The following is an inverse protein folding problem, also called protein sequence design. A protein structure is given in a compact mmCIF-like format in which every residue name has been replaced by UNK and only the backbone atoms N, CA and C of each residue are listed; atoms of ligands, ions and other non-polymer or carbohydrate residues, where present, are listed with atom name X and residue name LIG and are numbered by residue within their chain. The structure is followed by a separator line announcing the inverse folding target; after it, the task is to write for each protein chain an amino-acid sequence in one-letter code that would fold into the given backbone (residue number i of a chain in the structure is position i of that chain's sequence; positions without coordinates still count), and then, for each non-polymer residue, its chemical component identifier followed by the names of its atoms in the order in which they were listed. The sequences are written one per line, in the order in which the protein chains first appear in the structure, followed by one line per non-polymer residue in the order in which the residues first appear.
data_IF_710572587168
#
_entry.id   IF_710572587168
#
_cell.length_a   1.000
_cell.length_b   1.000
_cell.length_c   1.000
_cell.angle_alpha   90.00
_cell.angle_beta   90.00
_cell.angle_gamma   90.00
#
_symmetry.space_group_name_H-M   'P 1'
#
loop_
_entity.id
_entity.type
_entity.pdbx_description
1 polymer ?
#
# COMPACT_ATOMS: atom_id res chain seq x y z
N UNK A 1 3.87 -24.62 -25.62
CA UNK A 1 4.59 -24.49 -24.76
C UNK A 1 4.19 -25.29 -23.21
N UNK A 2 4.79 -25.34 -22.24
CA UNK A 2 4.16 -25.93 -20.94
C UNK A 2 3.41 -25.17 -20.37
N UNK A 3 2.01 -25.56 -19.92
CA UNK A 3 1.31 -25.17 -19.00
C UNK A 3 1.20 -24.89 -17.65
N UNK A 4 1.56 -23.59 -17.29
CA UNK A 4 1.75 -23.30 -15.83
C UNK A 4 0.38 -22.40 -14.91
N UNK A 5 -0.17 -23.57 -14.25
CA UNK A 5 -1.93 -22.56 -13.87
C UNK A 5 -1.48 -22.02 -12.57
N UNK A 6 -1.90 -20.77 -12.59
CA UNK A 6 -2.36 -20.00 -11.29
C UNK A 6 -3.38 -19.53 -10.95
N UNK A 7 -3.81 -19.50 -9.70
CA UNK A 7 -5.17 -19.00 -9.39
C UNK A 7 -4.81 -18.43 -7.76
N UNK A 8 -5.70 -17.99 -7.07
CA UNK A 8 -5.84 -17.45 -5.67
C UNK A 8 -7.43 -17.91 -5.06
N UNK A 9 -7.56 -18.97 -3.79
CA UNK A 9 -8.61 -18.98 -3.43
C UNK A 9 -9.82 -18.74 -2.85
N UNK A 10 -9.51 -17.14 -3.43
CA UNK A 10 -10.18 -16.32 -2.87
C UNK A 10 -11.92 -16.55 -2.82
N UNK A 11 -12.41 -17.37 -3.50
CA UNK A 11 -13.73 -18.01 -3.84
C UNK A 11 -13.90 -18.82 -2.90
N UNK A 12 -12.70 -19.77 -2.17
CA UNK A 12 -13.01 -20.96 -1.45
C UNK A 12 -13.17 -22.25 -2.15
N UNK A 13 -12.93 -22.08 -3.66
CA UNK A 13 -13.20 -23.50 -4.36
C UNK A 13 -11.97 -23.89 -5.58
N UNK A 14 -11.07 -22.58 -5.94
CA UNK A 14 -10.04 -22.90 -6.47
C UNK A 14 -9.28 -23.95 -6.47
N UNK A 15 -9.44 -24.52 -5.59
CA UNK A 15 -8.08 -26.45 -5.40
C UNK A 15 -9.31 -26.83 -6.28
N UNK A 16 -10.58 -26.63 -6.58
CA UNK A 16 -11.62 -27.33 -7.88
C UNK A 16 -10.85 -27.20 -9.04
N UNK A 17 -10.70 -25.67 -9.24
CA UNK A 17 -9.91 -25.61 -10.51
C UNK A 17 -8.58 -25.92 -10.74
N UNK A 18 -8.14 -25.98 -10.00
CA UNK A 18 -6.56 -26.85 -9.78
C UNK A 18 -6.51 -28.24 -10.48
N UNK A 19 -7.42 -28.88 -9.69
CA UNK A 19 -7.93 -30.46 -9.90
C UNK A 19 -7.83 -30.65 -11.27
N UNK A 20 -9.13 -29.80 -11.79
CA UNK A 20 -9.49 -29.50 -13.27
C UNK A 20 -8.43 -29.47 -14.30
N UNK A 21 -7.20 -28.51 -13.93
CA UNK A 21 -6.23 -27.86 -14.78
C UNK A 21 -5.29 -28.83 -14.66
N UNK A 22 -4.99 -29.66 -13.82
CA UNK A 22 -4.13 -30.81 -13.63
C UNK A 22 -4.63 -32.23 -14.99
N UNK A 23 -6.32 -32.27 -14.43
CA UNK A 23 -6.86 -33.20 -15.48
C UNK A 23 -6.88 -33.44 -16.66
N UNK A 24 -6.57 -31.53 -17.09
CA UNK A 24 -6.78 -30.99 -18.25
C UNK A 24 -5.53 -31.23 -19.16
N UNK A 25 -4.37 -31.35 -18.11
CA UNK A 25 -2.80 -31.93 -18.35
C UNK A 25 -1.95 -30.44 -18.36
N UNK A 26 -2.16 -29.46 -17.31
CA UNK A 26 -1.37 -28.48 -17.22
C UNK A 26 0.14 -29.77 -16.59
N UNK A 27 0.64 -28.29 -17.15
CA UNK A 27 2.18 -28.71 -16.76
C UNK A 27 2.60 -28.69 -15.28
N UNK A 28 2.10 -27.37 -14.45
CA UNK A 28 2.78 -27.52 -13.56
C UNK A 28 1.52 -26.45 -12.56
N UNK A 29 1.06 -26.32 -11.65
CA UNK A 29 0.34 -25.84 -10.91
C UNK A 29 1.31 -24.56 -9.94
N UNK A 30 0.59 -23.63 -9.34
CA UNK A 30 1.09 -22.99 -7.86
C UNK A 30 -0.08 -22.84 -6.79
N UNK A 31 0.40 -23.53 -5.74
CA UNK A 31 -0.04 -24.13 -4.21
C UNK A 31 0.51 -23.40 -3.39
N UNK A 32 -0.16 -22.89 -2.10
CA UNK A 32 0.92 -22.49 -1.14
C UNK A 32 0.85 -23.14 -0.17
N UNK A 33 1.44 -24.09 1.22
CA UNK A 33 2.21 -24.64 2.25
C UNK A 33 0.62 -24.69 3.17
N UNK A 34 0.40 -25.56 3.59
CA UNK A 34 -1.38 -25.03 4.23
C UNK A 34 -1.91 -23.77 4.96
N UNK A 35 -0.62 -24.09 6.02
CA UNK A 35 -0.71 -22.73 7.18
C UNK A 35 -0.30 -21.11 6.57
N UNK A 36 -0.14 -21.21 5.04
CA UNK A 36 -0.07 -19.93 4.36
C UNK A 36 -1.28 -19.75 3.22
N UNK A 37 -1.97 -20.75 3.03
CA UNK A 37 -2.96 -21.24 1.85
C UNK A 37 -4.25 -20.26 2.13
N UNK A 38 -4.93 -20.33 0.80
CA UNK A 38 -6.33 -20.35 1.05
C UNK A 38 -6.78 -18.58 1.01
N UNK A 39 -8.37 -18.46 0.82
CA UNK A 39 -8.25 -16.57 1.44
C UNK A 39 -7.97 -16.21 -0.36
N UNK A 40 -7.14 -14.99 0.19
CA UNK A 40 -6.91 -14.57 -1.31
C UNK A 40 -5.16 -14.68 -1.53
N UNK A 41 -4.72 -15.97 -1.06
CA UNK A 41 -3.42 -16.87 -1.18
C UNK A 41 -3.86 -17.93 -2.09
N UNK A 42 -3.12 -19.00 -2.80
CA UNK A 42 -2.95 -20.07 -3.66
C UNK A 42 -3.79 -20.88 -2.95
N UNK A 43 -4.46 -22.11 -3.24
CA UNK A 43 -5.03 -23.23 -2.61
C UNK A 43 -4.18 -23.89 -1.73
N UNK A 44 -4.81 -24.51 -1.41
CA UNK A 44 -3.82 -25.43 -0.25
C UNK A 44 -3.48 -27.02 -0.57
N UNK A 45 -1.79 -26.53 -0.58
CA UNK A 45 -0.92 -27.37 -1.58
C UNK A 45 -0.56 -28.94 -0.55
N UNK A 46 -0.79 -28.97 0.56
CA UNK A 46 -0.93 -30.04 1.54
C UNK A 46 -2.31 -31.21 0.90
N UNK A 47 -3.35 -30.56 0.68
CA UNK A 47 -4.71 -30.96 0.07
C UNK A 47 -4.54 -31.65 -1.01
N UNK A 48 -4.13 -30.58 -2.22
CA UNK A 48 -3.74 -31.01 -3.72
C UNK A 48 -2.95 -32.56 -3.75
N UNK A 49 -1.96 -32.21 -2.92
CA UNK A 49 -1.01 -33.33 -3.17
C UNK A 49 -1.88 -34.98 -2.61
N UNK A 50 -2.39 -34.48 -1.67
CA UNK A 50 -3.31 -35.88 -0.71
C UNK A 50 -4.60 -35.96 -2.07
N UNK A 51 -4.68 -35.28 -2.36
CA UNK A 51 -6.04 -35.63 -3.35
C UNK A 51 -5.33 -36.01 -4.60
N UNK A 52 -4.13 -36.08 -5.24
CA UNK A 52 -3.72 -36.37 -6.50
C UNK A 52 -2.81 -37.86 -6.36
N UNK A 53 -2.77 -38.19 -4.76
CA UNK A 53 -2.17 -39.21 -4.17
C UNK A 53 -2.81 -40.98 -5.04
N UNK A 54 -2.12 -41.63 -5.37
CA UNK A 54 -2.21 -42.45 -5.78
C UNK A 54 -2.94 -42.59 -7.26
N UNK A 55 -3.15 -41.30 -8.14
CA UNK A 55 -3.59 -41.15 -9.39
C UNK A 55 -2.35 -41.39 -10.36
N UNK A 56 -2.62 -41.15 -11.41
CA UNK A 56 -1.54 -41.37 -12.82
C UNK A 56 -0.81 -39.61 -12.11
N UNK A 57 -1.78 -38.41 -11.99
CA UNK A 57 -0.79 -37.47 -11.22
C UNK A 57 -0.37 -36.86 -10.15
N UNK A 58 0.09 -38.25 -9.65
CA UNK A 58 0.99 -38.35 -8.46
C UNK A 58 1.84 -37.24 -8.28
N UNK A 59 1.97 -36.38 -7.35
CA UNK A 59 3.27 -35.32 -7.29
C UNK A 59 4.40 -36.31 -7.16
N UNK A 60 4.22 -36.98 -6.28
CA UNK A 60 5.39 -37.77 -5.07
C UNK A 60 6.13 -36.38 -4.18
N UNK A 61 5.29 -35.80 -3.86
CA UNK A 61 6.02 -35.08 -2.55
C UNK A 61 5.84 -35.79 -1.24
N UNK A 62 6.75 -35.55 -0.51
CA UNK A 62 7.13 -36.03 1.10
C UNK A 62 5.22 -35.63 1.79
N UNK A 63 4.49 -35.94 2.00
CA UNK A 63 3.45 -35.57 2.71
C UNK A 63 3.65 -35.46 4.32
N UNK A 64 4.69 -35.47 5.02
CA UNK A 64 5.19 -35.70 6.14
C UNK A 64 6.15 -34.45 6.30
N UNK A 65 7.15 -34.02 5.36
CA UNK A 65 7.80 -32.84 4.91
C UNK A 65 6.89 -31.93 4.66
N UNK A 66 5.87 -32.10 4.49
CA UNK A 66 4.63 -30.94 3.88
C UNK A 66 4.28 -30.46 5.51
N UNK A 67 3.82 -31.76 6.03
CA UNK A 67 3.12 -31.01 7.30
C UNK A 67 4.37 -30.50 8.57
N UNK A 68 5.41 -30.90 8.52
CA UNK A 68 6.45 -30.15 9.37
C UNK A 68 6.89 -28.64 8.67
N UNK A 69 6.88 -28.50 7.20
CA UNK A 69 7.46 -26.99 7.01
C UNK A 69 5.52 -26.49 7.19
N UNK A 70 4.78 -26.91 6.91
CA UNK A 70 3.73 -25.96 7.68
C UNK A 70 3.46 -25.56 9.23
N UNK A 71 3.65 -26.52 9.90
CA UNK A 71 3.83 -26.60 11.54
C UNK A 71 4.56 -25.25 11.55
N UNK A 72 5.97 -25.26 11.25
CA UNK A 72 6.81 -23.89 11.09
C UNK A 72 6.36 -22.86 10.69
N UNK A 73 5.50 -22.53 9.48
CA UNK A 73 5.16 -21.35 9.09
C UNK A 73 3.24 -20.83 9.85
N UNK A 74 3.12 -21.98 10.29
CA UNK A 74 2.20 -21.42 11.40
C UNK A 74 2.36 -20.74 13.15
N UNK A 75 3.84 -21.51 13.14
CA UNK A 75 4.32 -20.36 14.27
C UNK A 75 4.52 -19.22 14.25
N UNK A 76 5.26 -18.91 12.66
CA UNK A 76 5.99 -17.87 12.30
C UNK A 76 4.98 -16.82 11.78
N UNK A 77 3.83 -17.57 11.25
CA UNK A 77 2.54 -16.41 10.78
C UNK A 77 2.07 -15.53 12.18
N UNK A 78 2.28 -16.61 13.49
CA UNK A 78 1.61 -15.50 14.83
C UNK A 78 2.46 -14.02 15.25
N UNK A 79 3.70 -14.53 14.26
CA UNK A 79 4.47 -13.39 14.42
C UNK A 79 3.79 -11.93 13.47
N UNK A 80 2.94 -12.37 12.90
CA UNK A 80 2.88 -11.19 11.84
C UNK A 80 1.28 -10.61 12.17
N UNK A 81 0.47 -11.16 12.98
CA UNK A 81 -0.73 -10.87 13.65
C UNK A 81 -1.50 -10.02 13.46
N UNK A 82 -0.74 -8.39 13.31
CA UNK A 82 -0.75 -7.18 13.54
C UNK A 82 -0.80 -6.80 11.84
N UNK A 83 -0.51 -7.83 11.12
CA UNK A 83 -0.87 -7.61 9.60
C UNK A 83 -1.60 -8.63 8.97
N UNK A 84 -2.87 -9.50 9.80
CA UNK A 84 -3.36 -10.50 9.06
C UNK A 84 -4.94 -9.40 8.85
N UNK A 85 -5.40 -9.81 8.01
CA UNK A 85 -6.56 -9.54 7.59
C UNK A 85 -7.64 -9.88 7.70
N UNK A 86 -8.57 -9.03 8.34
CA UNK A 86 -9.88 -9.63 8.94
C UNK A 86 -11.21 -10.48 8.31
N UNK A 87 -10.74 -11.16 7.00
CA UNK A 87 -11.35 -11.77 6.38
C UNK A 87 -11.59 -13.58 7.07
N UNK A 88 -12.44 -13.95 7.11
CA UNK A 88 -12.70 -15.62 7.92
C UNK A 88 -12.77 -16.61 6.72
N UNK A 89 -13.41 -16.36 5.70
CA UNK A 89 -13.80 -17.07 4.58
C UNK A 89 -13.22 -16.67 3.35
N UNK A 90 -13.36 -17.83 2.12
CA UNK A 90 -13.77 -17.14 0.53
C UNK A 90 -14.92 -16.58 0.66
N UNK A 91 -14.87 -15.71 -0.51
CA UNK A 91 -16.14 -14.84 -1.23
C UNK A 91 -16.42 -14.87 -2.32
N UNK A 92 -17.79 -15.42 -2.52
CA UNK A 92 -17.88 -15.74 -4.39
C UNK A 92 -18.32 -14.20 -5.24
N UNK A 93 -18.16 -13.45 -4.22
CA UNK A 93 -18.25 -11.95 -4.78
C UNK A 93 -17.62 -10.99 -5.91
N UNK A 94 -15.95 -12.35 -5.26
CA UNK A 94 -14.87 -11.84 -6.47
C UNK A 94 -15.55 -12.33 -7.75
N UNK A 95 -16.56 -13.15 -8.30
CA UNK A 95 -16.93 -13.07 -9.43
C UNK A 95 -18.00 -12.27 -10.24
N UNK A 96 -18.14 -10.91 -9.18
CA UNK A 96 -18.67 -9.94 -9.98
C UNK A 96 -18.14 -8.72 -10.42
N UNK A 97 -17.08 -8.89 -8.79
CA UNK A 97 -16.47 -7.03 -8.89
C UNK A 97 -14.57 -7.70 -9.10
N UNK A 98 -14.40 -9.25 -9.52
CA UNK A 98 -13.03 -9.61 -10.06
C UNK A 98 -12.17 -8.60 -9.58
N UNK A 99 -11.71 -8.43 -8.30
CA UNK A 99 -11.04 -7.79 -7.51
C UNK A 99 -9.90 -8.83 -7.44
N UNK A 100 -8.49 -8.63 -7.75
CA UNK A 100 -7.63 -9.43 -7.70
C UNK A 100 -7.05 -9.12 -6.24
N UNK A 101 -6.79 -10.79 -5.79
CA UNK A 101 -6.37 -10.95 -4.44
C UNK A 101 -5.71 -10.42 -3.59
N UNK A 102 -4.79 -9.51 -3.99
CA UNK A 102 -3.87 -8.36 -3.11
C UNK A 102 -4.37 -7.28 -3.53
N UNK A 103 -5.08 -6.82 -4.60
CA UNK A 103 -5.73 -5.62 -4.32
C UNK A 103 -7.14 -5.46 -3.64
N UNK A 104 -7.75 -6.73 -3.30
CA UNK A 104 -9.05 -7.21 -2.29
C UNK A 104 -8.63 -6.36 -0.91
N UNK A 105 -7.13 -7.02 -0.34
CA UNK A 105 -6.34 -6.44 0.98
C UNK A 105 -6.54 -5.51 0.87
N UNK A 106 -5.73 -4.93 -0.09
CA UNK A 106 -5.28 -3.21 -0.09
C UNK A 106 -6.62 -2.51 -0.23
N UNK A 107 -7.83 -2.40 -1.39
CA UNK A 107 -8.76 -1.92 -0.62
C UNK A 107 -9.26 -1.68 0.20
N UNK A 108 -9.39 -3.00 0.92
CA UNK A 108 -10.06 -2.92 2.12
C UNK A 108 -9.08 -2.01 3.28
N UNK A 109 -8.22 -1.97 3.38
CA UNK A 109 -7.62 -1.23 4.08
C UNK A 109 -7.69 0.28 3.95
N UNK A 110 -8.01 0.60 2.33
CA UNK A 110 -8.25 1.89 2.34
C UNK A 110 -9.60 2.23 2.81
N UNK A 111 -10.44 1.24 2.13
CA UNK A 111 -12.17 1.70 3.30
C UNK A 111 -12.28 1.62 4.81
N UNK A 112 -11.40 1.02 5.36
CA UNK A 112 -11.27 1.46 6.26
C UNK A 112 -10.59 2.88 6.85
N UNK A 113 -9.38 3.14 6.42
CA UNK A 113 -8.72 4.21 6.88
C UNK A 113 -9.76 4.84 6.61
N UNK A 114 -10.78 5.53 5.48
CA UNK A 114 -11.64 6.31 4.96
C UNK A 114 -12.75 6.43 5.43
N UNK A 115 -13.08 5.32 6.96
CA UNK A 115 -14.22 5.27 8.05
C UNK A 115 -15.16 4.66 6.74
N UNK A 116 -15.34 3.75 5.55
CA UNK A 116 -16.54 3.23 4.30
C UNK A 116 -16.34 1.85 4.57
N UNK A 117 -15.86 1.14 5.76
CA UNK A 117 -15.34 0.07 5.40
C UNK A 117 -16.90 -1.07 5.51
N UNK A 118 -17.76 0.01 6.50
CA UNK A 118 -19.39 -0.99 6.17
C UNK A 118 -20.03 -0.77 5.20
N UNK A 119 -19.48 0.39 4.28
CA UNK A 119 -20.23 0.24 2.57
C UNK A 119 -19.56 -0.54 1.67
N UNK A 120 -18.68 -2.01 2.13
CA UNK A 120 -18.07 -2.63 1.35
C UNK A 120 -18.73 -3.44 0.39
N UNK A 121 -20.24 -3.63 0.03
CA UNK A 121 -20.56 -4.13 -0.56
C UNK A 121 -21.02 -3.25 -1.93
N UNK A 122 -20.93 -2.09 -1.13
CA UNK A 122 -21.04 -1.16 -2.22
C UNK A 122 -19.97 -1.02 -3.47
N UNK A 123 -18.95 -0.46 -2.21
CA UNK A 123 -17.54 -0.23 -2.75
C UNK A 123 -17.74 -1.93 -3.95
N UNK A 124 -17.27 -3.11 -3.54
CA UNK A 124 -17.71 -4.06 -4.26
C UNK A 124 -18.79 -3.72 -6.02
N UNK A 125 -20.12 -3.50 -5.76
CA UNK A 125 -20.66 -3.02 -6.66
C UNK A 125 -20.36 -1.80 -7.88
N UNK A 126 -19.55 -0.63 -7.01
CA UNK A 126 -19.50 0.31 -7.92
C UNK A 126 -17.95 0.29 -8.63
N UNK A 127 -17.07 -0.38 -8.05
CA UNK A 127 -16.14 -1.71 -8.45
C UNK A 127 -16.21 -2.09 -9.78
N UNK A 128 -17.24 -3.35 -9.91
CA UNK A 128 -17.72 -3.90 -11.37
C UNK A 128 -18.34 -2.96 -12.19
N UNK A 129 -18.92 -1.86 -11.92
CA UNK A 129 -18.90 -0.79 -12.58
C UNK A 129 -18.12 0.22 -13.22
N UNK A 130 -17.07 0.53 -12.72
CA UNK A 130 -16.25 1.31 -13.22
C UNK A 130 -14.95 0.28 -14.45
N UNK A 131 -15.47 -0.80 -13.86
CA UNK A 131 -14.59 -1.84 -14.72
C UNK A 131 -15.42 -1.75 -15.88
N UNK A 132 -16.60 -2.04 -16.03
CA UNK A 132 -17.44 -1.67 -17.09
C UNK A 132 -17.41 -0.71 -17.92
N UNK A 133 -17.36 0.80 -17.10
CA UNK A 133 -17.10 2.01 -17.43
C UNK A 133 -15.76 2.62 -18.46
N UNK A 134 -15.13 1.29 -18.17
CA UNK A 134 -13.27 1.56 -18.65
C UNK A 134 -13.56 0.56 -19.58
N UNK A 135 -14.39 0.03 -20.41
CA UNK A 135 -14.26 -1.20 -21.69
C UNK A 135 -14.07 -2.48 -21.38
N UNK A 136 -14.56 -2.82 -19.95
CA UNK A 136 -14.07 -4.45 -19.58
C UNK A 136 -12.70 -4.66 -19.45
N UNK A 137 -11.67 -3.87 -18.59
CA UNK A 137 -10.70 -3.77 -18.79
C UNK A 137 -9.64 -5.25 -17.86
N UNK A 138 -8.94 -5.79 -18.05
CA UNK A 138 -7.99 -7.03 -17.13
C UNK A 138 -7.34 -6.13 -16.65
N UNK A 139 -7.64 -6.67 -15.08
CA UNK A 139 -7.53 -5.79 -13.37
C UNK A 139 -6.44 -6.65 -12.58
N UNK A 140 -5.10 -6.27 -12.64
CA UNK A 140 -3.59 -6.40 -12.02
C UNK A 140 -2.90 -5.03 -12.31
N UNK A 141 -2.29 -5.37 -11.02
CA UNK A 141 -1.45 -4.32 -10.38
C UNK A 141 -0.83 -3.88 -12.53
N UNK A 142 -0.85 -2.26 -12.35
CA UNK A 142 -1.62 -1.54 -11.80
C UNK A 142 -2.77 -1.04 -12.06
N UNK A 143 -3.18 -1.87 -13.23
CA UNK A 143 -4.90 -1.38 -13.48
C UNK A 143 -6.10 -1.53 -12.77
N UNK A 144 -5.19 -2.87 -11.38
CA UNK A 144 -6.45 -2.78 -10.45
C UNK A 144 -6.42 -1.52 -9.49
N UNK A 145 -5.96 -1.23 -9.32
CA UNK A 145 -5.28 0.38 -8.64
C UNK A 145 -6.27 1.62 -9.30
N UNK A 146 -6.11 1.63 -10.66
CA UNK A 146 -7.06 3.06 -11.34
C UNK A 146 -8.55 2.75 -11.41
N UNK A 147 -8.88 1.20 -11.12
CA UNK A 147 -10.84 0.84 -11.16
C UNK A 147 -10.63 1.44 -9.31
N UNK A 148 -9.81 0.99 -8.55
CA UNK A 148 -9.86 1.05 -6.84
C UNK A 148 -10.35 2.53 -6.75
N UNK A 149 -9.12 3.70 -6.99
CA UNK A 149 -8.82 4.81 -6.80
C UNK A 149 -10.39 5.31 -7.85
N UNK A 150 -10.72 4.98 -8.82
CA UNK A 150 -12.24 6.10 -9.01
C UNK A 150 -13.25 5.54 -8.49
N UNK A 151 -13.18 4.26 -7.78
CA UNK A 151 -14.33 3.42 -7.00
C UNK A 151 -14.85 4.75 -5.56
N UNK A 152 -13.19 4.27 -4.88
CA UNK A 152 -13.42 4.75 -3.84
C UNK A 152 -13.88 6.50 -3.83
N UNK A 153 -13.37 7.48 -5.33
CA UNK A 153 -13.36 8.80 -5.16
C UNK A 153 -15.21 8.69 -5.06
N UNK A 154 -15.71 7.74 -6.03
CA UNK A 154 -17.44 7.58 -6.65
C UNK A 154 -17.84 6.96 -4.54
N UNK A 155 -17.24 6.64 -3.77
CA UNK A 155 -18.07 6.43 -2.59
C UNK A 155 -18.03 7.44 -2.03
N UNK A 156 -16.92 8.23 -1.49
CA UNK A 156 -16.68 9.20 -0.38
C UNK A 156 -16.76 10.67 -1.26
N UNK A 157 -17.28 11.08 -2.26
CA UNK A 157 -18.36 11.76 -2.97
C UNK A 157 -19.49 11.92 -3.28
N UNK A 158 -19.80 10.51 -3.20
CA UNK A 158 -21.73 10.15 -3.61
C UNK A 158 -21.82 10.69 -4.74
N UNK A 159 -20.74 9.93 -6.13
CA UNK A 159 -20.64 10.12 -7.52
C UNK A 159 -21.35 8.77 -8.28
N UNK A 160 -22.08 9.09 -8.95
CA UNK A 160 -22.80 8.32 -9.73
C UNK A 160 -22.08 7.53 -10.85
N UNK A 161 -22.55 6.66 -11.53
CA UNK A 161 -21.58 5.91 -13.01
C UNK A 161 -22.14 7.05 -13.90
N UNK A 162 -23.07 7.23 -13.72
CA UNK A 162 -24.05 8.52 -14.58
C UNK A 162 -23.52 9.53 -15.01
N UNK A 163 -22.85 10.38 -13.40
CA UNK A 163 -22.49 12.10 -13.41
C UNK A 163 -20.84 11.38 -13.81
N UNK A 164 -20.36 10.13 -13.93
CA UNK A 164 -18.89 9.99 -14.49
C UNK A 164 -18.99 10.22 -15.89
N UNK A 165 -19.91 9.69 -16.48
CA UNK A 165 -20.09 9.35 -17.91
C UNK A 165 -20.66 11.09 -18.44
N UNK A 166 -21.32 11.93 -17.59
CA UNK A 166 -22.51 12.83 -18.55
C UNK A 166 -20.82 13.61 -18.54
N UNK A 167 -20.64 14.69 -19.85
CA UNK A 167 -19.82 15.24 -20.27
C UNK A 167 -19.61 16.84 -19.52
N UNK A 168 -21.24 17.12 -19.26
CA UNK A 168 -21.28 18.57 -18.44
C UNK A 168 -20.97 18.66 -17.23
N UNK A 169 -21.05 17.44 -16.53
CA UNK A 169 -20.42 17.21 -15.00
C UNK A 169 -18.43 16.87 -14.54
N UNK A 170 -18.37 18.13 -14.30
CA UNK A 170 -16.69 18.35 -13.89
C UNK A 170 -16.53 17.42 -12.66
N UNK A 171 -15.47 16.44 -12.78
CA UNK A 171 -14.81 15.34 -11.91
C UNK A 171 -13.88 15.97 -11.54
N UNK A 172 -12.87 15.78 -10.44
CA UNK A 172 -11.72 15.55 -10.06
C UNK A 172 -11.14 14.40 -10.04
N UNK A 173 -10.59 13.53 -11.54
CA UNK A 173 -10.65 12.45 -11.30
C UNK A 173 -9.14 12.03 -10.92
N UNK A 174 -8.75 10.70 -10.32
CA UNK A 174 -7.58 10.65 -9.31
C UNK A 174 -6.53 10.02 -10.82
N UNK A 175 -5.49 10.95 -10.29
CA UNK A 175 -3.81 10.75 -10.78
C UNK A 175 -3.83 9.56 -11.86
N UNK A 176 -3.93 8.22 -11.08
CA UNK A 176 -4.00 7.03 -11.41
C UNK A 176 -4.70 6.93 -12.81
N UNK A 177 -6.24 7.36 -12.98
CA UNK A 177 -7.29 7.28 -13.69
C UNK A 177 -6.87 7.70 -14.83
N UNK A 178 -6.27 9.40 -14.93
CA UNK A 178 -5.70 10.48 -15.51
C UNK A 178 -4.23 9.69 -16.29
N UNK A 179 -3.79 9.25 -15.65
CA UNK A 179 -2.21 8.42 -16.12
C UNK A 179 -2.91 7.27 -17.24
N UNK A 180 -3.17 6.54 -17.05
CA UNK A 180 -4.49 5.16 -17.25
C UNK A 180 -4.89 5.55 -18.70
N UNK A 181 -5.92 6.49 -18.86
CA UNK A 181 -6.56 6.93 -20.21
C UNK A 181 -5.53 7.63 -20.66
N UNK A 182 -4.22 8.41 -20.26
CA UNK A 182 -3.78 8.88 -21.27
C UNK A 182 -2.61 7.73 -22.07
N UNK A 183 -2.66 6.46 -21.43
CA UNK A 183 -1.77 5.83 -22.32
C UNK A 183 -0.89 5.31 -21.92
N UNK A 184 -0.15 5.71 -20.46
CA UNK A 184 1.06 5.17 -19.49
C UNK A 184 1.05 3.97 -18.96
N UNK A 185 -0.22 3.38 -18.97
CA UNK A 185 -0.13 1.71 -18.44
C UNK A 185 -0.37 0.71 -19.60
N UNK A 186 0.17 1.33 -20.72
CA UNK A 186 -0.47 0.49 -21.92
C UNK A 186 -1.48 0.84 -22.90
N UNK A 187 -2.27 -0.29 -23.61
CA UNK A 187 -3.55 -0.08 -24.45
C UNK A 187 -3.88 -0.86 -23.84
N UNK A 188 -5.52 -0.87 -23.29
CA UNK A 188 -6.19 -1.97 -23.05
C UNK A 188 -6.94 -2.54 -23.73
N UNK A 189 -7.27 -3.73 -24.35
CA UNK A 189 -7.90 -4.79 -25.27
C UNK A 189 -9.21 -4.08 -25.44
N UNK A 190 -9.44 -3.71 -26.93
CA UNK A 190 -10.40 -3.12 -27.41
C UNK A 190 -10.46 -1.58 -27.58
N UNK A 191 -9.55 -0.58 -26.96
CA UNK A 191 -9.20 0.44 -26.51
C UNK A 191 -9.94 1.55 -25.69
N UNK A 192 -9.64 2.47 -25.53
CA UNK A 192 -10.55 3.20 -24.09
C UNK A 192 -11.93 4.07 -25.08
N UNK A 193 -12.87 3.77 -24.01
CA UNK A 193 -13.96 4.33 -24.77
C UNK A 193 -13.66 6.20 -24.81
N UNK A 194 -13.85 6.39 -25.89
CA UNK A 194 -13.51 8.14 -26.78
C UNK A 194 -14.07 9.14 -26.00
N UNK A 195 -15.27 9.16 -25.45
CA UNK A 195 -16.28 10.20 -24.82
C UNK A 195 -15.42 10.08 -23.25
N UNK A 196 -15.10 9.46 -22.93
CA UNK A 196 -14.66 8.85 -21.40
C UNK A 196 -13.22 9.21 -21.69
N UNK A 197 -12.97 8.89 -22.77
CA UNK A 197 -11.10 9.32 -22.20
C UNK A 197 -11.22 10.91 -22.81
N UNK A 198 -11.51 11.49 -24.22
CA UNK A 198 -11.29 13.14 -23.80
C UNK A 198 -12.42 13.62 -22.74
N UNK A 199 -12.83 13.42 -22.09
CA UNK A 199 -13.49 14.00 -20.93
C UNK A 199 -12.68 13.55 -19.76
N UNK A 200 -12.04 12.48 -19.63
CA UNK A 200 -10.79 12.58 -18.52
C UNK A 200 -9.47 13.46 -18.66
N UNK A 201 -9.14 13.38 -20.03
CA UNK A 201 -7.78 14.16 -20.61
C UNK A 201 -7.96 15.91 -20.63
N UNK A 202 -9.08 16.38 -20.58
CA UNK A 202 -9.71 17.39 -20.65
C UNK A 202 -8.60 18.18 -21.94
N UNK A 203 -8.23 17.76 -23.05
CA UNK A 203 -7.75 17.84 -24.47
C UNK A 203 -6.16 17.72 -24.06
N UNK A 204 -5.68 16.40 -23.50
CA UNK A 204 -4.12 15.90 -23.13
C UNK A 204 -4.17 14.87 -23.84
N UNK A 205 -2.96 15.08 -24.99
CA UNK A 205 -2.94 14.12 -26.25
C UNK A 205 -2.33 12.83 -25.19
N UNK A 206 -3.29 11.62 -25.65
CA UNK A 206 -2.89 10.52 -24.94
C UNK A 206 -1.66 9.73 -26.25
N UNK A 207 -0.96 8.67 -25.48
CA UNK A 207 0.37 8.22 -26.01
C UNK A 207 -0.82 6.98 -26.90
N UNK A 208 -0.23 6.52 -27.82
CA UNK A 208 -0.70 5.19 -28.14
C UNK A 208 0.39 4.14 -28.23
N UNK A 209 1.45 4.52 -28.38
CA UNK A 209 2.65 3.55 -28.47
C UNK A 209 2.93 2.69 -27.09
N UNK A 210 3.97 1.79 -26.71
CA UNK A 210 4.90 1.34 -25.68
C UNK A 210 5.34 2.35 -24.63
N UNK A 211 4.90 2.69 -23.59
CA UNK A 211 5.06 3.69 -23.13
C UNK A 211 6.59 4.16 -22.21
N UNK A 212 7.30 2.97 -22.67
CA UNK A 212 8.93 3.26 -22.56
C UNK A 212 9.52 3.50 -23.41
N UNK A 213 8.96 3.83 -24.84
CA UNK A 213 9.24 4.04 -26.28
C UNK A 213 9.56 5.66 -26.40
N UNK A 214 8.75 6.33 -25.25
CA UNK A 214 8.83 7.76 -25.34
C UNK A 214 9.34 8.45 -24.51
N UNK A 215 10.16 7.92 -23.54
CA UNK A 215 10.76 7.78 -22.21
C UNK A 215 12.38 8.31 -22.82
N UNK A 216 12.81 9.29 -22.35
CA UNK A 216 14.39 9.11 -22.33
C UNK A 216 15.48 9.02 -21.41
N UNK A 217 16.39 8.51 -22.62
CA UNK A 217 17.36 7.75 -21.97
C UNK A 217 18.40 8.60 -21.11
N UNK A 218 18.42 7.73 -19.91
CA UNK A 218 18.88 7.97 -18.81
C UNK A 218 20.47 7.39 -19.07
N UNK A 219 21.79 8.56 -18.62
CA UNK A 219 22.77 8.14 -18.33
C UNK A 219 23.06 7.47 -16.84
N UNK A 220 23.21 6.60 -16.84
CA UNK A 220 23.26 5.46 -15.81
C UNK A 220 24.72 5.88 -15.60
N UNK A 221 25.78 6.21 -15.91
CA UNK A 221 27.30 6.65 -15.09
C UNK A 221 27.14 7.96 -14.66
N UNK A 222 26.29 9.01 -15.18
CA UNK A 222 26.27 10.47 -14.47
C UNK A 222 25.10 9.82 -12.86
N UNK A 223 23.99 9.52 -13.30
CA UNK A 223 22.62 9.05 -12.14
C UNK A 223 23.88 8.15 -11.11
N UNK A 224 24.90 7.07 -11.22
CA UNK A 224 25.16 6.35 -10.50
C UNK A 224 26.08 7.13 -9.43
N UNK A 225 27.07 7.73 -10.10
CA UNK A 225 27.94 8.91 -9.46
C UNK A 225 26.84 10.31 -8.81
N UNK A 226 26.00 10.47 -9.09
CA UNK A 226 25.02 11.58 -8.39
C UNK A 226 24.43 10.72 -6.98
N UNK A 227 24.04 9.44 -6.79
CA UNK A 227 23.47 8.68 -5.98
C UNK A 227 24.64 8.49 -5.09
N UNK A 228 25.78 7.90 -5.44
CA UNK A 228 27.02 7.62 -4.60
C UNK A 228 27.11 8.98 -3.38
N UNK A 229 27.40 9.60 -4.29
CA UNK A 229 27.16 11.63 -3.75
C UNK A 229 26.36 11.81 -2.76
N UNK A 230 24.93 11.49 -2.85
CA UNK A 230 24.01 11.86 -2.03
C UNK A 230 23.90 10.74 -0.75
N UNK A 231 24.07 9.23 -1.13
CA UNK A 231 24.41 8.65 0.13
C UNK A 231 25.50 8.46 0.52
N UNK A 232 27.07 9.04 -0.09
CA UNK A 232 28.03 9.07 0.98
C UNK A 232 29.22 8.58 0.37
N UNK A 233 28.83 6.80 0.13
CA UNK A 233 29.28 5.69 -0.22
C UNK A 233 29.19 4.98 -1.66
N UNK A 234 29.96 4.13 -2.06
CA UNK A 234 30.32 3.46 -3.57
C UNK A 234 29.05 2.51 -3.28
N UNK A 235 28.05 2.48 -4.53
CA UNK A 235 26.77 1.83 -4.19
C UNK A 235 27.23 0.33 -5.81
N UNK A 236 27.05 -0.81 -5.11
CA UNK A 236 26.71 -1.84 -6.01
C UNK A 236 25.66 -1.76 -7.07
N UNK A 237 26.19 -2.68 -8.18
CA UNK A 237 25.03 -2.11 -9.19
C UNK A 237 23.47 -2.61 -8.88
N UNK A 238 23.28 -4.04 -8.10
CA UNK A 238 21.93 -3.91 -7.63
C UNK A 238 21.45 -3.20 -6.59
N UNK A 239 22.12 -2.40 -6.02
CA UNK A 239 21.87 -1.39 -5.49
C UNK A 239 21.54 -0.15 -5.95
N UNK A 240 22.01 0.31 -7.07
CA UNK A 240 22.06 0.98 -8.51
C UNK A 240 20.71 0.76 -8.84
N UNK A 241 20.71 -0.71 -9.31
CA UNK A 241 19.03 -0.52 -9.72
C UNK A 241 17.80 -0.70 -8.98
N UNK A 242 18.03 -0.92 -7.91
CA UNK A 242 16.88 -0.46 -6.66
C UNK A 242 17.06 0.97 -6.75
N UNK A 243 17.79 1.97 -6.59
CA UNK A 243 17.12 3.00 -6.81
C UNK A 243 17.29 3.48 -8.16
N UNK A 244 17.07 3.10 -9.29
CA UNK A 244 16.40 3.34 -10.31
C UNK A 244 15.12 2.85 -10.72
N UNK A 245 14.60 1.89 -9.97
CA UNK A 245 13.50 1.65 -9.57
C UNK A 245 12.86 2.43 -8.63
N UNK A 246 13.36 2.45 -7.51
CA UNK A 246 12.73 3.39 -6.51
C UNK A 246 13.39 4.48 -5.60
N UNK A 247 13.70 5.65 -6.32
CA UNK A 247 14.50 6.46 -5.98
C UNK A 247 14.59 6.40 -4.59
N UNK A 248 13.69 7.45 -4.03
CA UNK A 248 13.62 7.48 -2.75
C UNK A 248 13.28 6.79 -1.38
N UNK A 249 12.85 5.71 -1.95
CA UNK A 249 12.74 4.03 -1.38
C UNK A 249 13.92 3.95 -0.59
N UNK A 250 14.77 4.00 -1.24
CA UNK A 250 16.54 3.67 -1.51
C UNK A 250 17.13 4.27 -1.17
N UNK A 251 17.04 5.88 -1.05
CA UNK A 251 17.71 6.62 -0.36
C UNK A 251 17.39 6.71 1.14
N UNK A 252 15.84 6.73 1.60
CA UNK A 252 15.39 6.60 3.07
C UNK A 252 15.84 5.35 3.36
N UNK A 253 16.10 3.92 2.52
CA UNK A 253 16.48 2.90 3.17
C UNK A 253 18.37 3.05 3.48
N UNK A 254 18.87 3.61 2.37
CA UNK A 254 20.42 3.84 2.91
C UNK A 254 20.91 4.60 4.40
N UNK A 255 19.68 5.42 4.31
CA UNK A 255 20.07 6.44 5.79
C UNK A 255 19.15 5.35 6.59
N UNK A 256 18.04 4.64 6.60
CA UNK A 256 17.99 3.64 8.24
C UNK A 256 18.85 3.03 7.96
N UNK A 257 19.84 2.44 7.07
CA UNK A 257 21.10 1.62 7.17
C UNK A 257 22.15 2.04 7.98
N UNK A 258 22.10 3.30 7.65
CA UNK A 258 23.28 4.26 8.41
C UNK A 258 22.84 4.67 9.79
N UNK A 259 21.56 4.62 9.86
CA UNK A 259 21.44 5.30 11.50
C UNK A 259 20.79 3.30 12.59
N UNK A 260 20.07 2.75 11.80
CA UNK A 260 20.15 1.30 12.66
C UNK A 260 21.24 0.40 12.25
N UNK A 261 21.59 0.25 11.53
CA UNK A 261 22.44 -0.80 10.81
C UNK A 261 21.68 -1.83 9.91
N UNK A 262 21.84 -3.19 9.96
CA UNK A 262 21.09 -4.18 9.22
C UNK A 262 20.17 -5.13 9.85
N UNK A 263 18.98 -4.20 10.22
CA UNK A 263 17.76 -4.75 10.72
C UNK A 263 16.93 -6.45 10.56
N UNK A 264 17.52 -6.68 9.26
CA UNK A 264 17.15 -7.50 8.71
C UNK A 264 17.74 -8.98 9.55
N UNK A 265 18.64 -8.68 10.20
CA UNK A 265 19.86 -9.49 11.11
C UNK A 265 18.74 -10.01 13.16
N UNK A 266 17.76 -9.00 12.73
CA UNK A 266 17.13 -9.04 14.29
C UNK A 266 15.87 -10.16 14.40
N UNK A 267 15.62 -10.78 15.72
CA UNK A 267 14.55 -11.61 15.57
C UNK A 267 13.24 -11.02 14.92
N UNK A 268 12.41 -11.80 14.19
CA UNK A 268 11.31 -10.86 13.88
C UNK A 268 10.05 -10.32 15.38
N UNK A 269 10.13 -10.93 16.26
CA UNK A 269 9.66 -10.97 17.77
C UNK A 269 9.92 -9.25 17.74
N UNK A 270 11.28 -9.55 18.13
CA UNK A 270 12.12 -8.27 19.09
C UNK A 270 12.20 -6.91 17.68
N UNK A 271 11.96 -7.23 16.43
CA UNK A 271 11.69 -6.38 15.16
C UNK A 271 10.62 -5.36 15.62
N UNK A 272 9.79 -6.06 15.59
CA UNK A 272 8.16 -5.89 15.96
C UNK A 272 7.56 -4.78 17.25
N UNK A 273 7.96 -5.88 18.13
CA UNK A 273 7.16 -5.81 19.66
C UNK A 273 8.09 -5.00 20.55
N UNK A 274 9.64 -4.78 20.29
CA UNK A 274 10.95 -4.90 21.04
C UNK A 274 11.08 -6.14 21.93
N UNK A 275 11.67 -6.05 23.01
CA UNK A 275 12.48 -6.85 24.38
C UNK A 275 11.50 -6.68 25.55
N UNK A 276 11.14 -7.84 26.11
CA UNK A 276 10.97 -7.84 27.62
C UNK A 276 12.11 -7.43 28.89
N UNK A 277 11.68 -7.12 29.99
CA UNK A 277 13.23 -7.21 30.86
C UNK A 277 13.09 -8.42 31.22
N UNK A 278 14.33 -8.75 31.23
CA UNK A 278 14.74 -10.27 31.52
C UNK A 278 15.56 -11.09 30.16
N UNK A 279 14.33 -10.57 28.98
CA UNK A 279 14.56 -11.50 27.77
C UNK A 279 15.94 -11.22 27.15
N UNK A 280 16.51 -12.12 26.55
CA UNK A 280 17.58 -12.40 26.06
C UNK A 280 17.47 -12.72 24.38
N UNK A 281 18.22 -12.25 23.37
CA UNK A 281 17.95 -12.59 21.97
C UNK A 281 19.50 -12.60 21.78
N UNK A 282 19.36 -13.28 20.83
CA UNK A 282 21.09 -13.97 19.94
C UNK A 282 20.95 -13.19 18.67
N UNK A 283 21.18 -12.11 18.34
CA UNK A 283 21.93 -11.43 16.64
C UNK A 283 22.41 -12.25 15.79
N UNK A 284 23.15 -12.90 15.17
CA UNK A 284 23.99 -13.19 13.87
C UNK A 284 24.42 -12.13 13.59
N UNK A 285 25.61 -11.96 13.64
CA UNK A 285 25.99 -10.37 12.54
C UNK A 285 26.77 -11.41 11.58
N UNK A 286 27.17 -11.92 11.48
CA UNK A 286 28.26 -13.23 10.50
C UNK A 286 28.41 -14.41 10.92
N UNK A 287 28.85 -15.19 9.99
CA UNK A 287 28.83 -16.03 10.68
C UNK A 287 30.32 -16.39 11.65
N UNK A 288 29.62 -17.12 12.74
CA UNK A 288 30.69 -17.12 14.03
C UNK A 288 31.08 -15.56 15.03
N UNK A 289 29.87 -14.64 14.55
CA UNK A 289 30.01 -13.54 15.22
C UNK A 289 28.30 -13.23 16.05
N UNK A 290 28.04 -14.06 17.06
CA UNK A 290 26.93 -13.91 17.47
C UNK A 290 26.54 -12.44 18.60
N UNK A 291 25.96 -11.52 18.56
CA UNK A 291 25.74 -10.53 19.66
C UNK A 291 24.50 -11.35 20.61
N UNK A 292 24.66 -11.69 21.99
CA UNK A 292 23.75 -11.65 23.11
C UNK A 292 23.49 -10.52 23.42
N UNK A 293 22.19 -9.74 23.13
CA UNK A 293 21.65 -9.17 23.87
C UNK A 293 20.61 -9.88 24.58
N UNK A 294 20.71 -8.47 25.73
CA UNK A 294 19.76 -9.07 27.11
C UNK A 294 19.23 -7.31 27.64
N UNK A 295 17.92 -7.68 27.44
CA UNK A 295 17.12 -6.45 28.01
C UNK A 295 17.17 -6.71 29.80
N UNK A 296 17.78 -5.52 30.34
CA UNK A 296 17.35 -5.62 32.08
C UNK A 296 16.30 -4.62 32.47
N UNK A 297 16.31 -3.63 31.90
CA UNK A 297 15.45 -2.88 32.89
C UNK A 297 15.26 -1.83 31.97
N UNK A 298 13.67 -1.27 32.01
CA UNK A 298 13.51 0.19 31.51
C UNK A 298 13.37 1.27 32.37
N UNK A 299 14.23 2.47 32.29
CA UNK A 299 14.23 3.61 33.37
C UNK A 299 12.59 4.15 33.01
N UNK A 300 12.56 5.19 33.74
CA UNK A 300 11.05 5.56 33.72
C UNK A 300 11.61 7.00 32.94
N UNK A 301 10.59 7.27 32.14
CA UNK A 301 10.70 8.84 31.12
C UNK A 301 10.53 9.69 31.83
N UNK A 302 11.81 10.18 31.40
CA UNK A 302 12.58 11.53 32.13
C UNK A 302 11.25 12.94 31.67
N UNK A 303 11.46 13.64 31.98
CA UNK A 303 10.72 15.33 32.12
C UNK A 303 11.19 15.70 30.86
N UNK A 304 12.47 15.59 30.04
CA UNK A 304 12.92 15.72 28.67
C UNK A 304 12.28 14.90 27.27
N UNK A 305 11.33 14.01 27.81
CA UNK A 305 10.54 13.24 26.85
C UNK A 305 11.28 11.91 26.26
N UNK A 306 12.65 11.50 27.51
CA UNK A 306 13.41 10.57 26.66
C UNK A 306 13.56 9.90 28.32
N UNK A 307 13.70 8.41 27.44
CA UNK A 307 14.12 7.13 28.39
C UNK A 307 15.52 6.43 28.69
N UNK A 308 15.56 6.11 30.06
CA UNK A 308 17.01 4.85 29.70
C UNK A 308 16.93 4.07 29.21
N UNK A 309 17.32 3.07 28.52
CA UNK A 309 17.07 1.40 28.38
C UNK A 309 18.27 0.90 28.98
N UNK A 310 18.16 -0.02 29.42
CA UNK A 310 19.59 -0.59 30.53
C UNK A 310 19.25 -1.93 29.40
N UNK A 311 20.35 -2.63 29.17
CA UNK A 311 20.67 -4.05 28.31
C UNK A 311 22.06 -4.43 28.89
N UNK A 312 22.81 -5.92 28.71
CA UNK A 312 23.71 -6.56 28.67
C UNK A 312 24.05 -6.64 27.69
N UNK A 313 25.31 -6.55 26.58
CA UNK A 313 25.73 -6.96 25.39
C UNK A 313 26.86 -7.55 25.48
N UNK A 314 27.04 -9.01 25.30
CA UNK A 314 27.70 -9.66 25.46
C UNK A 314 28.65 -9.83 27.24
N UNK A 315 27.37 -9.92 28.03
CA UNK A 315 27.99 -9.85 29.40
C UNK A 315 28.16 -8.14 29.77
N UNK A 316 28.16 -7.09 29.16
CA UNK A 316 28.73 -6.21 29.28
C UNK A 316 27.65 -5.19 29.32
N UNK A 317 27.51 -4.34 30.77
CA UNK A 317 26.17 -3.29 30.66
C UNK A 317 26.81 -2.63 29.30
N UNK A 318 25.45 -1.69 29.32
CA UNK A 318 25.34 -0.99 28.16
C UNK A 318 24.10 -0.04 28.66
N UNK A 319 23.85 1.13 28.59
CA UNK A 319 22.71 1.93 28.45
C UNK A 319 22.48 3.16 27.30
N UNK A 320 21.52 3.07 26.77
CA UNK A 320 20.92 3.86 25.87
C UNK A 320 19.73 4.95 26.31
N UNK A 321 19.94 5.95 25.86
CA UNK A 321 18.79 6.66 26.20
C UNK A 321 17.77 7.29 24.31
N UNK A 322 16.52 6.93 24.76
CA UNK A 322 15.99 6.84 23.58
C UNK A 322 14.89 7.89 23.99
N UNK A 323 13.85 8.41 22.72
CA UNK A 323 12.93 9.33 22.66
C UNK A 323 11.63 8.23 23.37
N UNK A 324 10.63 9.10 24.11
CA UNK A 324 9.70 7.99 24.81
C UNK A 324 8.32 8.40 23.71
N UNK A 325 7.88 8.21 22.86
CA UNK A 325 6.90 9.07 22.14
C UNK A 325 5.40 8.77 23.01
N UNK A 326 5.16 7.70 23.90
CA UNK A 326 4.11 7.56 24.66
C UNK A 326 3.61 8.99 25.39
N UNK A 327 4.28 9.85 25.38
CA UNK A 327 3.94 11.28 26.13
C UNK A 327 3.49 12.46 24.61
N UNK A 328 3.36 11.48 23.56
CA UNK A 328 3.18 12.89 21.75
C UNK A 328 1.33 12.90 21.66
N UNK A 329 0.81 11.74 22.08
CA UNK A 329 -0.37 11.15 22.23
C UNK A 329 -1.36 11.87 22.83
N UNK A 330 -0.88 13.41 23.31
CA UNK A 330 -1.85 14.48 23.68
C UNK A 330 -1.66 15.58 23.24
N UNK A 331 -1.27 15.69 21.74
CA UNK A 331 -1.93 16.64 20.55
C UNK A 331 -2.82 17.17 20.86
N UNK A 332 -3.81 18.29 21.17
CA UNK A 332 -4.95 18.60 20.91
C UNK A 332 -5.49 18.13 19.85
N UNK A 333 -6.83 17.33 19.81
CA UNK A 333 -7.34 16.92 18.25
C UNK A 333 -7.48 18.19 17.28
N UNK A 334 -7.04 17.87 16.35
CA UNK A 334 -7.44 19.12 15.48
C UNK A 334 -8.58 19.71 15.14
N UNK A 335 -9.12 20.94 14.95
CA UNK A 335 -10.59 21.86 14.73
C UNK A 335 -11.18 20.70 13.64
N UNK A 336 -12.66 20.43 13.72
CA UNK A 336 -12.89 19.53 12.60
C UNK A 336 -13.91 21.00 11.95
N UNK A 337 -13.84 20.72 10.46
CA UNK A 337 -14.99 21.77 9.23
C UNK A 337 -16.22 21.24 9.80
N UNK A 338 -16.96 22.45 10.08
CA UNK A 338 -18.56 22.26 10.34
C UNK A 338 -18.59 22.19 8.87
N UNK A 339 -19.57 21.49 8.57
CA UNK A 339 -20.39 20.96 7.01
C UNK A 339 -21.32 21.98 7.01
N UNK A 340 -21.99 22.80 7.54
CA UNK A 340 -23.05 23.70 7.23
C UNK A 340 -21.96 25.18 7.26
N UNK A 341 -20.71 25.51 7.45
CA UNK A 341 -20.22 26.68 7.32
C UNK A 341 -19.42 26.44 5.53
N UNK A 342 -19.67 27.31 4.76
CA UNK A 342 -19.28 27.31 3.31
C UNK A 342 -18.15 27.78 3.25
N UNK A 343 -17.24 28.17 4.38
CA UNK A 343 -16.26 28.95 4.65
C UNK A 343 -15.22 28.04 4.91
N UNK A 344 -15.15 26.84 5.62
CA UNK A 344 -14.89 25.53 6.22
C UNK A 344 -14.27 24.77 4.58
N UNK A 345 -12.66 24.38 5.10
CA UNK A 345 -12.33 22.88 3.76
C UNK A 345 -11.62 22.25 5.17
N UNK A 346 -12.59 21.55 5.36
CA UNK A 346 -12.09 19.78 5.49
C UNK A 346 -11.21 19.02 4.60
N UNK A 347 -10.60 18.46 5.79
CA UNK A 347 -9.98 17.46 5.19
C UNK A 347 -10.86 15.84 4.03
N UNK A 348 -10.89 15.41 2.83
CA UNK A 348 -11.29 14.74 2.46
C UNK A 348 -11.11 13.47 2.76
N UNK A 349 -9.83 13.01 3.11
CA UNK A 349 -9.41 11.90 3.84
C UNK A 349 -8.70 11.98 4.74
N UNK A 350 -7.88 11.20 5.84
CA UNK A 350 -7.01 11.20 6.56
C UNK A 350 -5.54 11.07 5.86
N UNK A 351 -4.40 11.84 6.65
CA UNK A 351 -3.43 11.50 6.06
C UNK A 351 -2.32 12.41 6.71
N UNK A 352 -1.47 12.63 5.88
CA UNK A 352 -0.19 13.81 6.53
C UNK A 352 -0.18 14.97 5.08
N UNK A 353 0.11 16.19 5.45
CA UNK A 353 -0.10 17.21 4.72
C UNK A 353 1.41 17.27 4.17
N UNK A 354 1.70 17.43 2.86
CA UNK A 354 3.05 16.95 2.39
C UNK A 354 3.65 18.34 1.82
N UNK A 355 2.46 19.02 0.87
CA UNK A 355 3.03 20.75 0.66
C UNK A 355 1.58 21.66 1.18
N UNK A 356 1.65 23.15 1.54
CA UNK A 356 0.67 23.85 1.47
C UNK A 356 0.96 25.18 0.82
N UNK A 357 0.12 25.76 -0.04
CA UNK A 357 0.45 26.84 -1.08
C UNK A 357 -0.15 27.68 -0.67
N UNK A 358 -1.52 27.44 0.17
CA UNK A 358 -2.40 28.71 0.57
C UNK A 358 -1.85 29.42 1.62
N UNK A 359 -1.72 30.80 1.91
CA UNK A 359 -1.68 31.75 2.51
C UNK A 359 -2.65 32.68 2.89
N UNK A 360 -2.63 32.88 4.41
CA UNK A 360 -3.57 33.67 4.82
C UNK A 360 -3.30 35.40 3.67
N UNK A 361 -4.80 35.82 3.73
CA UNK A 361 -5.01 37.12 2.68
C UNK A 361 -4.90 36.44 1.15
N UNK A 362 -4.25 35.66 0.74
CA UNK A 362 -4.27 35.38 -0.63
C UNK A 362 -5.54 34.99 -1.05
N UNK A 363 -5.45 35.77 -2.65
CA UNK A 363 -6.74 35.08 -3.33
C UNK A 363 -6.47 34.21 -4.34
N UNK A 364 -7.65 33.52 -3.85
CA UNK A 364 -7.56 31.89 -4.92
C UNK A 364 -8.90 32.23 -5.89
N UNK A 365 -8.59 31.37 -6.96
CA UNK A 365 -9.59 31.11 -7.93
C UNK A 365 -10.06 29.19 -7.80
N UNK A 366 -11.46 29.57 -7.93
CA UNK A 366 -12.01 27.93 -8.35
C UNK A 366 -10.72 27.11 -8.98
N UNK A 367 -10.83 25.85 -8.51
CA UNK A 367 -10.09 24.63 -8.71
C UNK A 367 -8.41 24.96 -8.56
N UNK A 368 -7.90 26.44 -8.06
CA UNK A 368 -6.34 26.25 -7.50
C UNK A 368 -6.01 25.34 -6.40
N UNK A 369 -5.32 24.31 -6.62
CA UNK A 369 -4.50 23.81 -5.31
C UNK A 369 -3.88 24.84 -4.25
N UNK A 370 -4.39 24.30 -2.77
CA UNK A 370 -4.66 25.04 -1.45
C UNK A 370 -3.47 24.55 -0.94
N UNK A 371 -3.47 22.87 -1.04
CA UNK A 371 -2.41 22.11 -0.45
C UNK A 371 -2.53 20.79 -0.62
N UNK A 372 -1.44 19.92 -0.74
CA UNK A 372 -1.39 18.70 -1.02
C UNK A 372 -1.31 17.50 0.22
N UNK A 373 -2.25 16.34 0.18
CA UNK A 373 -2.08 15.34 1.33
C UNK A 373 -1.71 13.88 0.74
N UNK A 374 -0.88 13.65 1.79
CA UNK A 374 -0.20 12.51 1.34
C UNK A 374 -1.00 11.27 2.14
N UNK A 375 -1.26 10.15 2.06
CA UNK A 375 -2.45 9.21 2.74
C UNK A 375 -1.87 8.05 1.93
N UNK A 376 -1.23 6.67 2.59
CA UNK A 376 -0.89 5.61 1.64
C UNK A 376 -0.36 5.69 0.42
N UNK A 377 0.77 6.32 0.78
CA UNK A 377 1.71 6.78 -0.65
C UNK A 377 1.01 7.24 -2.05
N UNK A 378 -0.16 7.60 -1.55
CA UNK A 378 -0.85 8.49 -2.73
C UNK A 378 -1.04 10.27 -2.41
N UNK A 379 -0.54 10.98 -3.28
CA UNK A 379 -1.09 12.11 -2.73
C UNK A 379 -2.03 12.82 -3.50
N UNK A 380 -3.00 13.65 -2.75
CA UNK A 380 -4.09 14.24 -3.44
C UNK A 380 -4.46 15.78 -3.11
N UNK A 381 -4.50 16.22 -4.01
CA UNK A 381 -4.55 17.97 -4.16
C UNK A 381 -5.96 17.89 -3.66
N UNK A 382 -6.14 19.27 -2.44
CA UNK A 382 -6.74 19.72 -2.06
C UNK A 382 -7.35 21.27 -2.96
N UNK A 383 -8.15 21.63 -3.40
CA UNK A 383 -8.26 22.88 -4.36
C UNK A 383 -9.58 23.41 -4.06
N UNK A 384 -9.28 24.79 -4.41
CA UNK A 384 -10.16 25.74 -3.75
C UNK A 384 -11.33 25.33 -4.93
N UNK A 385 -13.17 25.29 -3.40
CA UNK A 385 -13.89 24.96 -4.30
C UNK A 385 -14.49 26.11 -4.97
N UNK A 386 -14.17 27.63 -4.58
CA UNK A 386 -14.84 28.87 -4.75
C UNK A 386 -13.74 29.63 -5.04
N UNK A 387 -13.89 30.90 -5.79
CA UNK A 387 -13.21 32.23 -5.84
C UNK A 387 -13.41 32.60 -3.86
N UNK A 388 -12.27 32.97 -3.55
CA UNK A 388 -11.96 33.89 -2.47
C UNK A 388 -10.60 34.38 -1.74
N UNK A 389 -10.73 34.71 -0.80
CA UNK A 389 -9.71 35.21 0.04
C UNK A 389 -9.72 34.07 1.32
N UNK A 390 -8.53 33.63 1.39
CA UNK A 390 -7.85 32.69 2.46
C UNK A 390 -7.87 33.35 3.93
N UNK A 391 -8.84 33.08 5.33
CA UNK A 391 -8.71 33.76 5.96
C UNK A 391 -7.28 32.70 7.51
N UNK A 392 -7.49 31.65 7.28
CA UNK A 392 -6.51 30.85 8.12
C UNK A 392 -6.36 29.61 7.38
N UNK A 393 -5.04 29.31 7.44
CA UNK A 393 -4.67 27.85 7.07
C UNK A 393 -3.80 27.12 8.57
N UNK A 394 -4.92 26.03 8.84
CA UNK A 394 -5.06 25.72 9.97
C UNK A 394 -3.65 24.56 10.32
N UNK A 395 -3.32 23.97 9.27
CA UNK A 395 -2.52 23.12 9.22
C UNK A 395 -0.83 23.25 8.58
N UNK A 396 -0.11 22.77 8.96
CA UNK A 396 1.62 22.97 8.50
C UNK A 396 1.96 21.56 7.83
N UNK A 397 2.55 21.78 6.94
CA UNK A 397 3.49 20.48 6.33
C UNK A 397 4.08 19.57 7.36
N UNK A 398 3.49 18.44 6.99
CA UNK A 398 3.57 17.22 8.26
C UNK A 398 2.59 17.37 8.81
N UNK A 399 1.51 17.79 9.10
CA UNK A 399 0.66 17.45 10.36
C UNK A 399 -0.13 16.64 9.58
N UNK A 400 -0.30 15.52 10.75
CA UNK A 400 -1.35 14.40 10.68
C UNK A 400 -2.37 14.99 11.01
N UNK A 401 -3.94 14.50 9.82
CA UNK A 401 -4.74 14.86 9.98
C UNK A 401 -5.83 13.55 9.56
N UNK A 402 -6.88 13.83 10.25
CA UNK A 402 -8.03 12.95 10.01
C UNK A 402 -9.12 13.42 8.65
N UNK A 403 -10.09 12.64 8.68
CA UNK A 403 -11.24 13.10 8.38
C UNK A 403 -11.96 14.01 8.72
N UNK A 404 -12.22 14.74 7.72
CA UNK A 404 -12.94 16.29 8.62
C UNK A 404 -12.25 17.17 9.42
N UNK A 405 -11.36 17.04 9.58
CA UNK A 405 -10.12 17.59 10.04
C UNK A 405 -10.39 19.08 9.46
N UNK A 406 -10.17 20.28 9.76
CA UNK A 406 -10.33 21.58 9.42
C UNK A 406 -9.09 21.85 8.98
N UNK A 407 -8.96 22.78 7.22
CA UNK A 407 -7.85 22.57 6.46
C UNK A 407 -6.87 23.96 6.53
N UNK A 408 -8.63 24.96 5.91
CA UNK A 408 -8.29 26.03 5.20
C UNK A 408 -9.81 26.74 5.68
N UNK A 409 -9.58 27.98 6.16
CA UNK A 409 -11.29 29.22 6.08
C UNK A 409 -10.85 30.31 4.84
N UNK A 410 -11.81 30.44 4.83
CA UNK A 410 -11.92 31.70 3.90
C UNK A 410 -12.39 32.77 4.42
N UNK A 411 -12.41 34.00 4.04
CA UNK A 411 -13.16 35.22 4.71
C UNK A 411 -14.80 35.37 4.19
N UNK A 412 -15.40 35.91 4.86
CA UNK A 412 -16.76 35.92 4.97
C UNK A 412 -17.48 36.77 3.82
#
# INVERSE_FOLDING_TARGET
LPIHFHTHDTSGISAASVLAAVEAGADAVDAAIDSMSCLTSQPNLGSIVEALKNTERDTGLDTEALRQVSTYWEHVRSLYSSFEADFRSGASDVYLHEIPGGQYTNLRQQARSMGIDRRWPEVANTYAKVNQMFGDVVKVTPSSKVVGDLTLLMITSDISPEDVLDPEKEIAFPESVIQFFRGELGQPYGGFPEALQKKILKGDEPITVRPGSVMEDIDLKASKADVEKTVGRDISDPEFASYLMYPQVFTDYAAHLEEFGDVSKVPTAAYFYGMEPGEEIAIEMERGKTLALRLLALGDAGEDGKRTVFFELNGQPRSVRIDDHSQESTRPTNRIAEATNPNHVGAPMPGIVSSVIAEPGKKVLQGDTMLSIEAMKMETAVNAERDGVIAEVVVEIGSQIGAKDLLVVFED
#
